data_IF_948187312649
#
_entry.id   IF_948187312649
#
_cell.length_a   1.000
_cell.length_b   1.000
_cell.length_c   1.000
_cell.angle_alpha   90.00
_cell.angle_beta   90.00
_cell.angle_gamma   90.00
#
_symmetry.space_group_name_H-M   'P 1'
#
loop_
_entity.id
_entity.type
_entity.pdbx_description
1 polymer ?
#
# COMPACT_ATOMS: atom_id res chain seq x y z
N UNK A 1 -2.95 2.28 -26.10
CA UNK A 1 -3.56 1.57 -24.68
C UNK A 1 -3.90 3.35 -23.75
N UNK A 2 -5.16 3.15 -23.52
CA UNK A 2 -5.46 4.00 -22.78
C UNK A 2 -5.57 3.35 -21.30
N UNK A 3 -4.19 4.29 -20.45
CA UNK A 3 -3.87 3.46 -19.35
C UNK A 3 -5.06 4.09 -18.38
N UNK A 4 -5.40 2.99 -17.82
CA UNK A 4 -6.54 3.34 -16.69
C UNK A 4 -6.13 3.59 -15.68
N UNK A 5 -7.03 5.11 -14.93
CA UNK A 5 -6.50 5.89 -14.17
C UNK A 5 -6.66 5.12 -13.04
N UNK A 6 -6.43 4.68 -11.88
CA UNK A 6 -6.59 4.06 -10.66
C UNK A 6 -5.88 4.97 -9.92
N UNK A 7 -7.13 5.29 -8.09
CA UNK A 7 -7.40 6.02 -7.40
C UNK A 7 -6.32 5.08 -5.91
N UNK A 8 -5.10 5.93 -5.37
CA UNK A 8 -4.55 5.35 -4.46
C UNK A 8 -4.55 5.91 -3.38
N UNK A 9 -4.71 5.19 -2.16
CA UNK A 9 -4.62 5.93 -0.82
C UNK A 9 -3.88 5.33 0.08
N UNK A 10 -3.06 5.98 0.73
CA UNK A 10 -2.64 5.47 1.82
C UNK A 10 -3.67 5.37 3.48
N UNK A 11 -3.40 4.46 4.35
CA UNK A 11 -4.02 5.26 5.67
C UNK A 11 -3.35 4.64 6.75
N UNK A 12 -3.15 5.80 7.75
CA UNK A 12 -2.48 5.00 9.22
C UNK A 12 -3.44 4.81 10.14
N UNK A 13 -3.94 3.37 10.72
CA UNK A 13 -4.36 2.94 11.60
C UNK A 13 -3.63 2.74 13.07
N UNK A 14 -4.55 2.83 13.98
CA UNK A 14 -4.36 1.76 15.50
C UNK A 14 -4.90 0.76 15.36
N UNK A 15 -4.53 -0.19 15.86
CA UNK A 15 -5.24 -1.74 15.83
C UNK A 15 -4.61 -2.67 16.85
N UNK A 16 -5.53 -3.24 17.92
CA UNK A 16 -5.62 -4.15 18.20
C UNK A 16 -5.41 -5.73 18.04
N UNK A 17 -5.36 -5.59 16.70
CA UNK A 17 -5.15 -7.11 15.84
C UNK A 17 -3.80 -7.34 15.93
N UNK A 18 -3.54 -8.52 15.57
CA UNK A 18 -2.50 -9.51 15.05
C UNK A 18 -2.40 -9.34 13.63
N UNK A 19 -1.31 -9.20 13.14
CA UNK A 19 -1.29 -9.05 11.39
C UNK A 19 -1.58 -9.87 10.81
N UNK A 20 -1.62 -11.39 11.28
CA UNK A 20 -2.54 -12.24 10.58
C UNK A 20 -4.15 -11.92 10.62
N UNK A 21 -4.59 -11.43 11.91
CA UNK A 21 -6.11 -10.72 12.22
C UNK A 21 -6.42 -9.79 11.36
N UNK A 22 -5.30 -8.83 10.86
CA UNK A 22 -5.69 -8.01 10.05
C UNK A 22 -5.68 -8.01 8.43
N UNK A 23 -4.45 -9.13 8.44
CA UNK A 23 -4.57 -9.63 6.74
C UNK A 23 -5.84 -10.29 6.44
N UNK A 24 -6.60 -11.36 7.16
CA UNK A 24 -7.57 -11.77 7.31
C UNK A 24 -8.54 -10.54 7.30
N UNK A 25 -8.71 -9.98 7.78
CA UNK A 25 -9.21 -8.32 7.83
C UNK A 25 -9.68 -7.53 6.36
N UNK A 26 -8.23 -7.35 6.22
CA UNK A 26 -8.46 -6.74 4.84
C UNK A 26 -8.86 -7.58 3.61
N UNK A 27 -8.73 -8.87 3.49
CA UNK A 27 -8.71 -9.59 2.59
C UNK A 27 -10.77 -9.80 2.65
N UNK A 28 -11.51 -9.88 3.99
CA UNK A 28 -12.14 -10.12 3.82
C UNK A 28 -13.59 -8.70 3.62
N UNK A 29 -12.73 -7.42 3.59
CA UNK A 29 -13.31 -6.21 2.91
C UNK A 29 -13.34 -6.04 1.68
N UNK A 30 -12.08 -6.69 0.98
CA UNK A 30 -12.07 -6.78 -0.86
C UNK A 30 -13.19 -7.78 -1.36
N UNK A 31 -13.53 -8.88 -0.60
CA UNK A 31 -14.27 -9.69 -0.78
C UNK A 31 -15.67 -9.29 -0.59
N UNK A 32 -16.39 -8.65 0.43
CA UNK A 32 -16.96 -7.81 0.81
C UNK A 32 -17.52 -6.40 -0.15
N UNK A 33 -16.77 -5.93 -0.95
CA UNK A 33 -16.42 -5.54 -1.98
C UNK A 33 -16.73 -5.80 -3.39
N UNK A 34 -16.61 -6.86 -3.56
CA UNK A 34 -16.64 -7.47 -4.75
C UNK A 34 -15.68 -8.09 -5.51
N UNK A 35 -14.61 -8.55 -4.52
CA UNK A 35 -13.56 -9.13 -5.36
C UNK A 35 -14.27 -10.98 -5.39
N UNK A 36 -14.92 -11.08 -6.83
CA UNK A 36 -15.02 -12.80 -6.94
C UNK A 36 -12.99 -13.67 -6.99
N UNK A 37 -13.12 -14.50 -6.46
CA UNK A 37 -11.95 -15.66 -6.73
C UNK A 37 -11.95 -16.56 -7.89
N UNK A 38 -12.79 -16.29 -8.94
CA UNK A 38 -13.47 -17.21 -9.89
C UNK A 38 -12.73 -17.28 -10.93
N UNK A 39 -11.93 -15.46 -11.74
CA UNK A 39 -11.46 -15.54 -12.70
C UNK A 39 -9.95 -14.47 -12.82
N UNK A 40 -8.81 -15.21 -12.91
CA UNK A 40 -7.61 -14.87 -12.68
C UNK A 40 -7.40 -13.49 -13.45
N UNK A 41 -7.38 -12.80 -13.53
CA UNK A 41 -7.18 -10.93 -14.08
C UNK A 41 -8.53 -10.57 -14.43
N UNK A 42 -9.49 -10.28 -13.81
CA UNK A 42 -10.89 -9.66 -13.22
C UNK A 42 -9.89 -7.82 -12.67
N UNK A 43 -10.90 -7.02 -13.12
CA UNK A 43 -10.78 -5.93 -12.74
C UNK A 43 -11.23 -5.93 -11.29
N UNK A 44 -10.02 -5.61 -10.60
CA UNK A 44 -10.64 -5.56 -8.86
C UNK A 44 -11.28 -4.29 -8.65
N UNK A 45 -12.54 -3.95 -8.02
CA UNK A 45 -12.92 -3.06 -7.28
C UNK A 45 -11.93 -2.35 -6.51
N UNK A 46 -11.29 -3.01 -5.47
CA UNK A 46 -10.27 -2.77 -4.75
C UNK A 46 -9.08 -3.22 -4.59
N UNK A 47 -7.82 -3.14 -4.48
CA UNK A 47 -6.61 -4.24 -3.33
C UNK A 47 -6.34 -3.22 -2.27
N UNK A 48 -6.20 -4.49 -1.11
CA UNK A 48 -5.99 -3.67 0.14
C UNK A 48 -4.42 -4.37 0.50
N UNK A 49 -3.17 -3.79 0.35
CA UNK A 49 -1.80 -4.07 0.50
C UNK A 49 -1.52 -3.65 2.29
N UNK A 50 -1.25 -4.39 2.84
CA UNK A 50 -0.54 -3.77 4.12
C UNK A 50 0.88 -3.51 4.36
N UNK A 51 1.10 -2.43 3.87
CA UNK A 51 2.50 -1.47 3.79
C UNK A 51 3.85 -1.68 5.39
N UNK A 52 3.05 -1.62 6.13
CA UNK A 52 4.19 -1.45 7.28
C UNK A 52 3.26 -2.18 8.28
N UNK A 53 3.98 -2.58 10.01
CA UNK A 53 3.14 -3.49 11.19
C UNK A 53 3.96 -2.39 12.00
N UNK A 54 3.55 -1.31 12.42
CA UNK A 54 4.84 -0.48 13.11
C UNK A 54 6.31 -0.57 12.76
N UNK A 55 7.15 -1.64 13.66
CA UNK A 55 8.61 -1.27 13.50
C UNK A 55 9.03 -3.05 12.85
N UNK A 56 7.88 -3.62 12.83
CA UNK A 56 8.18 -5.46 12.71
C UNK A 56 8.49 -5.90 10.97
N UNK A 57 9.60 -6.35 11.05
CA UNK A 57 9.82 -6.99 10.23
C UNK A 57 9.35 -8.43 10.38
N UNK A 58 8.77 -8.84 9.09
CA UNK A 58 8.00 -10.36 8.94
C UNK A 58 8.06 -10.73 7.38
N UNK A 59 8.60 -12.18 7.47
CA UNK A 59 8.41 -12.65 6.10
C UNK A 59 8.00 -14.04 6.74
N UNK A 60 7.33 -14.45 6.07
CA UNK A 60 6.30 -15.69 5.84
C UNK A 60 5.53 -16.06 4.39
N UNK A 61 5.13 -16.84 4.74
CA UNK A 61 4.86 -17.38 2.85
C UNK A 61 3.63 -16.43 2.38
N UNK A 62 2.41 -15.81 3.38
CA UNK A 62 1.42 -15.63 3.19
C UNK A 62 1.68 -13.70 3.44
N UNK A 63 2.50 -13.45 4.32
CA UNK A 63 2.83 -12.51 4.45
C UNK A 63 3.63 -11.44 4.59
N UNK A 64 4.67 -10.74 4.05
CA UNK A 64 6.03 -9.76 4.27
C UNK A 64 5.80 -8.41 4.61
N UNK A 65 6.49 -8.00 5.60
CA UNK A 65 6.42 -6.66 5.87
C UNK A 65 7.77 -5.78 6.42
N UNK A 66 7.96 -4.72 6.01
CA UNK A 66 7.63 -4.29 5.27
C UNK A 66 7.07 -4.33 3.92
N UNK A 67 6.22 -4.31 3.09
CA UNK A 67 5.62 -4.76 2.40
C UNK A 67 6.92 -4.52 1.19
N UNK A 68 7.15 -5.85 0.12
CA UNK A 68 8.77 -5.86 -0.46
C UNK A 68 9.19 -4.59 -1.29
N UNK A 69 8.04 -4.43 -2.02
CA UNK A 69 8.09 -3.37 -3.57
C UNK A 69 7.43 -1.99 -3.28
N UNK A 70 6.87 -1.49 -1.83
CA UNK A 70 6.25 -0.42 -1.25
C UNK A 70 7.55 1.01 -1.83
N UNK A 71 9.08 0.45 -2.04
CA UNK A 71 9.93 1.00 -2.28
C UNK A 71 10.37 1.61 -4.35
N UNK A 72 9.45 0.97 -4.62
CA UNK A 72 9.45 0.98 -6.59
C UNK A 72 7.84 1.58 -7.02
N UNK A 73 7.22 1.97 -5.86
CA UNK A 73 6.23 2.39 -6.66
C UNK A 73 5.87 3.84 -5.89
N UNK A 74 5.32 4.85 -6.88
CA UNK A 74 5.30 5.84 -6.54
C UNK A 74 3.43 6.28 -6.31
N UNK A 75 2.97 5.43 -6.50
CA UNK A 75 1.41 5.57 -6.15
C UNK A 75 1.02 5.33 -4.72
N UNK A 76 2.20 4.89 -4.52
CA UNK A 76 2.31 4.22 -2.70
C UNK A 76 2.87 5.24 -2.20
N UNK A 77 4.46 5.58 -2.99
CA UNK A 77 5.21 6.51 -1.41
C UNK A 77 4.71 8.18 -1.85
N UNK A 78 4.18 8.62 -2.89
CA UNK A 78 3.30 9.55 -2.79
C UNK A 78 2.56 10.05 -1.62
N UNK A 79 1.42 9.66 -1.41
CA UNK A 79 0.54 9.43 -0.47
C UNK A 79 1.09 9.16 0.78
N UNK A 80 1.99 8.16 1.00
CA UNK A 80 2.53 8.04 2.89
C UNK A 80 3.94 8.73 2.97
N UNK A 81 4.01 9.37 2.19
CA UNK A 81 5.22 10.81 2.12
C UNK A 81 4.37 11.63 2.67
N UNK A 82 3.04 12.16 2.10
CA UNK A 82 1.87 12.63 2.78
C UNK A 82 1.69 13.12 3.87
N UNK A 83 1.67 11.49 4.89
CA UNK A 83 1.33 11.27 6.23
C UNK A 83 2.58 11.04 7.12
N UNK A 84 3.60 10.65 6.26
CA UNK A 84 4.33 9.83 7.60
C UNK A 84 6.12 10.14 6.50
N UNK A 85 6.55 11.35 5.88
CA UNK A 85 7.65 11.83 5.20
C UNK A 85 8.66 11.58 5.93
N UNK A 86 8.60 11.25 7.14
CA UNK A 86 10.04 11.09 8.22
C UNK A 86 10.12 9.77 8.80
N UNK A 87 9.04 8.74 8.90
CA UNK A 87 8.95 7.48 9.00
C UNK A 87 10.31 6.61 8.77
N UNK A 88 11.30 6.12 9.34
CA UNK A 88 12.37 5.35 8.71
C UNK A 88 11.54 4.16 8.28
N UNK A 89 11.90 3.39 6.85
CA UNK A 89 12.01 1.90 6.46
C UNK A 89 12.88 1.41 7.63
N UNK A 90 12.17 0.64 8.78
CA UNK A 90 12.98 -0.58 9.46
C UNK A 90 14.12 -1.57 8.33
N UNK A 91 14.02 -2.04 7.30
CA UNK A 91 14.69 -2.63 6.38
C UNK A 91 15.88 -1.54 5.60
N UNK A 92 15.15 -0.70 5.08
CA UNK A 92 16.37 0.03 4.01
C UNK A 92 16.75 1.15 4.96
N UNK A 93 16.73 1.40 6.16
CA UNK A 93 17.04 2.32 6.84
C UNK A 93 17.18 4.05 6.13
N UNK A 94 15.96 4.10 5.69
CA UNK A 94 15.80 5.44 4.93
C UNK A 94 14.47 5.82 5.38
N UNK A 95 14.13 7.59 4.97
CA UNK A 95 12.81 8.29 5.15
C UNK A 95 12.00 7.39 4.03
N UNK A 96 10.17 7.79 4.27
CA UNK A 96 9.73 7.84 2.89
C UNK A 96 9.73 8.75 2.16
N UNK A 97 10.09 9.97 2.57
CA UNK A 97 10.61 10.80 1.89
C UNK A 97 11.96 10.69 0.49
N UNK A 98 13.16 10.25 1.59
CA UNK A 98 14.17 9.65 0.69
C UNK A 98 14.02 8.59 -0.34
N UNK A 99 13.16 7.85 0.32
CA UNK A 99 12.68 6.49 -1.15
C UNK A 99 11.94 7.20 -2.13
N UNK A 100 11.04 7.95 -1.81
CA UNK A 100 10.05 8.80 -2.70
C UNK A 100 11.17 9.69 -3.79
N UNK A 101 12.09 10.31 -3.26
CA UNK A 101 13.40 10.84 -4.38
C UNK A 101 14.32 9.66 -5.22
N UNK A 102 14.50 8.91 -4.60
CA UNK A 102 15.27 7.92 -5.70
C UNK A 102 14.11 6.55 -5.82
N UNK A 103 12.71 6.77 -6.11
CA UNK A 103 12.00 5.58 -6.90
C UNK A 103 11.73 5.29 -8.29
N UNK A 104 12.16 4.30 -8.66
CA UNK A 104 12.74 4.21 -9.90
C UNK A 104 11.52 4.02 -10.78
N UNK A 105 10.05 4.14 -10.33
CA UNK A 105 8.76 4.45 -10.93
C UNK A 105 8.98 5.90 -11.31
N UNK A 106 8.39 5.71 -12.72
CA UNK A 106 7.98 7.04 -13.47
C UNK A 106 7.03 7.95 -13.44
N UNK A 107 5.46 6.80 -13.40
CA UNK A 107 4.33 7.20 -13.62
C UNK A 107 4.26 8.23 -12.64
N UNK A 108 3.44 8.78 -13.34
CA UNK A 108 2.62 9.99 -12.77
C UNK A 108 1.24 9.99 -11.39
N UNK A 109 1.64 10.70 -10.44
CA UNK A 109 0.95 10.78 -9.20
C UNK A 109 0.21 11.63 -8.84
N UNK A 110 -0.97 12.21 -9.28
CA UNK A 110 -1.48 13.13 -8.75
C UNK A 110 -2.52 12.91 -7.90
N UNK A 111 -2.96 14.17 -6.86
CA UNK A 111 -3.34 14.55 -5.99
C UNK A 111 -4.76 14.52 -6.25
N UNK A 112 -5.61 13.84 -5.69
CA UNK A 112 -7.25 14.22 -6.05
C UNK A 112 -7.72 15.54 -5.34
N UNK A 113 -7.90 16.57 -5.90
CA UNK A 113 -8.06 17.79 -5.03
C UNK A 113 -10.25 17.72 -5.31
N UNK A 114 -10.89 17.15 -4.35
CA UNK A 114 -12.38 17.19 -4.12
C UNK A 114 -12.93 18.63 -4.08
N UNK A 115 -13.88 19.37 -5.61
CA UNK A 115 -13.98 20.43 -5.47
C UNK A 115 -14.96 20.58 -4.21
N UNK A 116 -14.63 21.57 -3.65
CA UNK A 116 -15.44 21.75 -2.60
C UNK A 116 -16.80 22.85 -2.90
#
# INVERSE_FOLDING_TARGET
>A
EIASILLNQVLQIKTHLKVEELLHTTQQIEIDLGRTRNVRWEARVIDIDILFFGDQIINKPDIEIPHPRLHLRRFTLVPLAEIASDFEHPVLKRTMLELLEICPDNLEVEKLHHPT
#
